data_IF_581060907426
#
_entry.id   IF_581060907426
#
_cell.length_a   1.000
_cell.length_b   1.000
_cell.length_c   1.000
_cell.angle_alpha   90.00
_cell.angle_beta   90.00
_cell.angle_gamma   90.00
#
_symmetry.space_group_name_H-M   'P 1'
#
loop_
_entity.id
_entity.type
_entity.pdbx_description
1 polymer ?
#
# COMPACT_ATOMS: atom_id res chain seq x y z
N UNK A 1 31.73 56.50 -51.14
CA UNK A 1 30.74 57.21 -49.91
C UNK A 1 29.62 56.23 -49.94
N UNK A 2 28.63 55.19 -49.93
CA UNK A 2 28.96 55.33 -48.27
C UNK A 2 29.07 53.59 -47.64
N UNK A 3 28.99 54.07 -46.48
CA UNK A 3 29.10 52.24 -45.88
C UNK A 3 27.43 52.19 -45.00
N UNK A 4 27.40 51.31 -45.11
CA UNK A 4 26.43 50.41 -44.09
C UNK A 4 26.47 48.59 -44.27
N UNK A 5 27.07 48.23 -43.25
CA UNK A 5 26.55 48.12 -42.07
C UNK A 5 25.94 46.57 -42.31
N UNK A 6 26.51 45.17 -41.46
CA UNK A 6 25.64 44.22 -41.19
C UNK A 6 24.73 44.25 -40.27
N UNK A 7 23.63 43.20 -40.15
CA UNK A 7 23.03 42.94 -39.11
C UNK A 7 22.05 41.62 -39.70
N UNK A 8 22.41 40.39 -38.94
CA UNK A 8 22.07 39.22 -38.71
C UNK A 8 20.82 39.42 -37.55
N UNK A 9 19.24 38.91 -38.58
CA UNK A 9 18.59 39.05 -37.24
C UNK A 9 17.76 37.48 -37.33
N UNK A 10 18.42 36.75 -36.65
CA UNK A 10 18.14 35.21 -36.36
C UNK A 10 16.29 34.72 -36.29
N UNK A 11 15.83 34.09 -37.39
CA UNK A 11 14.74 33.72 -36.43
C UNK A 11 14.98 32.17 -36.33
N UNK A 12 15.23 31.98 -34.73
CA UNK A 12 14.91 30.42 -34.02
C UNK A 12 13.82 30.72 -33.08
N UNK A 13 12.74 29.62 -33.19
CA UNK A 13 11.19 30.47 -32.23
C UNK A 13 12.18 29.35 -31.00
N UNK A 14 12.19 29.65 -29.84
CA UNK A 14 12.30 29.26 -28.52
C UNK A 14 11.19 28.72 -27.93
N UNK A 15 10.63 27.50 -28.35
CA UNK A 15 9.25 26.80 -27.83
C UNK A 15 9.42 26.95 -26.12
N UNK A 16 8.97 27.75 -25.59
CA UNK A 16 7.88 27.00 -24.31
C UNK A 16 7.60 26.06 -24.02
N UNK A 17 8.35 24.83 -22.88
CA UNK A 17 7.72 23.73 -22.49
C UNK A 17 8.05 23.97 -20.66
N UNK A 18 7.30 24.56 -20.35
CA UNK A 18 7.27 24.50 -19.20
C UNK A 18 6.29 22.74 -18.56
N UNK A 19 7.33 22.04 -17.73
CA UNK A 19 6.98 20.60 -17.56
C UNK A 19 6.31 20.89 -15.99
N UNK A 20 4.75 21.07 -16.55
CA UNK A 20 3.76 20.88 -15.45
C UNK A 20 4.13 19.55 -14.70
N UNK A 21 4.86 19.22 -13.72
CA UNK A 21 4.91 17.96 -12.84
C UNK A 21 3.38 17.40 -12.47
N UNK A 22 2.89 16.64 -13.38
CA UNK A 22 1.72 15.88 -13.12
C UNK A 22 1.76 14.49 -11.77
N UNK A 23 1.56 15.39 -10.51
CA UNK A 23 0.94 14.60 -9.47
C UNK A 23 -0.36 14.01 -9.44
N UNK A 24 0.33 12.22 -10.04
CA UNK A 24 -0.58 11.77 -10.17
C UNK A 24 -1.33 11.37 -8.81
N UNK A 25 -2.01 11.78 -7.84
CA UNK A 25 -2.91 11.38 -7.00
C UNK A 25 -3.68 10.19 -7.36
N UNK A 26 -3.53 8.90 -7.61
CA UNK A 26 -3.70 8.03 -7.94
C UNK A 26 -5.04 7.89 -7.05
N UNK A 27 -6.16 7.91 -7.09
CA UNK A 27 -7.11 8.26 -6.24
C UNK A 27 -8.09 6.77 -5.97
N UNK A 28 -7.25 6.23 -4.94
CA UNK A 28 -8.05 4.64 -4.89
C UNK A 28 -9.30 4.89 -4.05
N UNK A 29 -10.15 4.39 -5.34
CA UNK A 29 -11.62 4.29 -5.01
C UNK A 29 -12.04 3.39 -4.07
N UNK A 30 -12.31 3.49 -2.69
CA UNK A 30 -13.18 2.60 -2.24
C UNK A 30 -12.91 2.99 -0.55
N UNK A 31 -14.22 3.38 0.15
CA UNK A 31 -14.21 3.66 1.36
C UNK A 31 -14.40 2.73 2.47
N UNK A 32 -14.38 1.54 1.84
CA UNK A 32 -14.45 0.66 3.08
C UNK A 32 -13.03 0.47 3.77
N UNK A 33 -12.95 0.56 5.31
CA UNK A 33 -12.65 0.44 6.41
C UNK A 33 -12.54 -0.83 6.94
N UNK A 34 -11.45 -1.05 7.99
CA UNK A 34 -11.19 -2.32 8.58
C UNK A 34 -9.90 -2.09 9.01
N UNK A 35 -10.40 -2.58 10.80
CA UNK A 35 -9.26 -2.62 11.86
C UNK A 35 -9.31 -4.19 12.63
N UNK A 36 -8.09 -4.79 12.52
CA UNK A 36 -8.20 -6.30 13.02
C UNK A 36 -7.00 -6.38 13.95
N UNK A 37 -7.15 -7.15 14.96
CA UNK A 37 -6.01 -7.07 16.08
C UNK A 37 -6.50 -9.17 16.75
N UNK A 38 -5.38 -9.55 16.20
CA UNK A 38 -5.38 -11.46 16.72
C UNK A 38 -3.97 -12.02 16.57
N UNK A 39 -4.30 -13.21 16.41
CA UNK A 39 -3.58 -14.42 16.23
C UNK A 39 -3.86 -15.08 15.30
N UNK A 40 -3.26 -15.13 14.00
CA UNK A 40 -3.14 -16.44 13.33
C UNK A 40 -2.70 -16.23 11.80
N UNK A 41 -3.51 -16.30 10.78
CA UNK A 41 -3.46 -15.86 9.62
C UNK A 41 -4.48 -14.73 9.12
N UNK A 42 -4.39 -13.76 8.16
CA UNK A 42 -4.62 -12.47 8.01
C UNK A 42 -4.34 -11.97 6.57
N UNK A 43 -5.52 -12.63 5.75
CA UNK A 43 -4.78 -11.84 3.96
C UNK A 43 -5.85 -11.05 3.73
N UNK A 44 -5.30 -9.93 2.94
CA UNK A 44 -6.28 -9.09 2.23
C UNK A 44 -5.89 -9.48 0.36
N UNK A 45 -6.85 -8.89 0.30
CA UNK A 45 -6.83 -9.29 -1.64
C UNK A 45 -7.52 -7.77 -2.27
N UNK A 46 -6.82 -6.63 -2.36
CA UNK A 46 -7.55 -5.35 -2.28
C UNK A 46 -6.87 -4.35 -2.77
N UNK A 47 -7.62 -3.08 -3.12
CA UNK A 47 -7.04 -1.79 -3.98
C UNK A 47 -7.30 -0.92 -2.73
N UNK A 48 -5.90 -0.42 -2.03
CA UNK A 48 -5.96 0.44 -0.79
C UNK A 48 -4.67 0.74 0.08
N UNK A 49 -5.13 1.17 0.83
CA UNK A 49 -4.02 1.37 1.94
C UNK A 49 -4.16 0.23 3.04
N UNK A 50 -3.00 -0.16 3.62
CA UNK A 50 -2.67 -0.97 4.31
C UNK A 50 -1.43 -0.45 5.41
N UNK A 51 -2.04 0.07 6.94
CA UNK A 51 -1.42 0.43 8.24
C UNK A 51 -0.87 -1.57 9.05
N UNK A 52 -0.16 -1.60 8.97
CA UNK A 52 0.56 -2.73 10.13
C UNK A 52 1.27 -2.26 11.10
N UNK A 53 0.81 -2.86 12.25
CA UNK A 53 1.71 -2.60 13.38
C UNK A 53 2.25 -3.97 13.80
N UNK A 54 3.68 -3.90 13.56
CA UNK A 54 4.62 -4.87 13.66
C UNK A 54 4.79 -5.17 15.32
N UNK A 55 4.77 -6.50 15.68
CA UNK A 55 5.12 -6.39 17.04
C UNK A 55 6.47 -7.45 17.35
N UNK A 56 7.30 -7.56 16.47
CA UNK A 56 8.13 -8.23 16.03
C UNK A 56 8.37 -10.20 15.79
N UNK A 57 7.23 -10.39 16.29
CA UNK A 57 7.03 -12.02 15.12
C UNK A 57 5.85 -11.82 14.63
N UNK A 58 6.20 -12.63 13.47
CA UNK A 58 5.46 -12.81 12.79
C UNK A 58 6.13 -12.84 10.90
N UNK A 59 5.50 -12.98 10.29
CA UNK A 59 5.79 -12.43 8.55
C UNK A 59 4.54 -11.72 8.16
N UNK A 60 5.04 -10.58 7.10
CA UNK A 60 4.28 -10.30 6.05
C UNK A 60 4.64 -10.52 4.61
N UNK A 61 4.05 -10.76 4.08
CA UNK A 61 4.03 -11.02 2.46
C UNK A 61 3.19 -10.42 1.93
N UNK A 62 4.09 -9.45 0.68
CA UNK A 62 3.24 -8.49 0.19
C UNK A 62 3.35 -8.63 -1.74
N UNK A 63 2.25 -8.71 -2.36
CA UNK A 63 2.75 -8.80 -3.79
C UNK A 63 1.96 -7.41 -4.66
N UNK A 64 2.13 -7.00 -5.74
CA UNK A 64 1.46 -6.12 -6.55
C UNK A 64 1.06 -4.45 -5.76
N UNK A 65 1.85 -4.37 -4.68
CA UNK A 65 1.38 -2.85 -4.25
C UNK A 65 2.63 -2.35 -5.18
N UNK A 66 1.97 -0.94 -5.15
CA UNK A 66 2.48 0.40 -5.71
C UNK A 66 4.27 0.90 -5.04
N UNK A 67 3.91 0.78 -3.42
CA UNK A 67 4.47 1.48 -2.45
C UNK A 67 4.48 0.48 -0.85
N UNK A 68 5.87 -0.15 -0.65
CA UNK A 68 6.00 -0.60 0.40
C UNK A 68 6.87 0.20 1.56
N UNK A 69 6.60 0.58 2.51
CA UNK A 69 7.44 1.54 3.57
C UNK A 69 7.39 0.93 5.03
N UNK A 70 8.76 0.37 5.33
CA UNK A 70 8.66 -0.05 6.84
C UNK A 70 9.40 0.91 7.53
N UNK A 71 8.62 1.34 8.58
CA UNK A 71 9.39 1.81 9.86
C UNK A 71 9.48 1.05 11.02
N UNK A 72 10.91 0.94 11.03
CA UNK A 72 11.01 0.12 12.47
C UNK A 72 12.18 -0.89 12.17
N UNK A 73 12.64 -1.79 13.01
CA UNK A 73 13.39 -2.80 13.00
C UNK A 73 12.29 -4.47 12.48
N UNK A 74 13.38 -4.94 11.26
CA UNK A 74 13.04 -6.31 10.83
C UNK A 74 13.82 -6.44 9.99
N UNK A 75 14.04 -7.36 8.61
CA UNK A 75 14.32 -7.78 7.90
C UNK A 75 13.23 -8.16 6.77
N UNK A 76 13.96 -7.09 5.25
CA UNK A 76 13.20 -7.15 4.30
C UNK A 76 13.58 -7.86 3.53
N UNK A 77 13.47 -8.86 2.25
CA UNK A 77 13.73 -9.36 1.48
C UNK A 77 12.35 -9.11 0.32
N UNK A 78 12.95 -8.97 -1.05
CA UNK A 78 12.66 -8.75 -2.50
C UNK A 78 12.85 -9.91 -3.13
N UNK A 79 12.10 -10.61 -3.77
CA UNK A 79 12.36 -11.33 -4.61
C UNK A 79 11.95 -11.53 -6.02
N UNK A 80 12.40 -12.02 -6.67
CA UNK A 80 12.75 -12.32 -8.46
C UNK A 80 11.10 -11.73 -9.12
N UNK A 81 10.09 -12.36 -8.49
CA UNK A 81 8.68 -12.34 -9.30
C UNK A 81 8.05 -10.71 -8.39
N UNK A 82 9.16 -9.99 -7.44
CA UNK A 82 8.27 -8.94 -7.28
C UNK A 82 7.68 -8.43 -5.81
N UNK A 83 7.67 -10.15 -5.22
CA UNK A 83 7.10 -9.84 -3.89
C UNK A 83 8.15 -9.63 -2.69
N UNK A 84 7.14 -8.76 -1.57
CA UNK A 84 8.33 -8.10 -0.71
C UNK A 84 7.89 -9.30 0.71
N UNK A 85 8.90 -9.51 1.36
CA UNK A 85 8.93 -10.69 2.65
C UNK A 85 9.39 -9.54 3.50
N UNK A 86 7.96 -9.22 4.96
CA UNK A 86 9.50 -8.44 5.78
C UNK A 86 9.10 -9.77 6.92
N UNK A 87 9.89 -10.14 7.49
CA UNK A 87 9.82 -10.90 9.07
C UNK A 87 10.14 -10.20 10.07
N UNK A 88 9.86 -10.81 10.90
CA UNK A 88 10.77 -10.26 13.05
C UNK A 88 10.11 -8.17 12.54
N UNK A 89 8.83 -7.77 12.05
CA UNK A 89 8.49 -6.38 11.80
C UNK A 89 8.66 -5.77 13.61
N UNK A 90 8.96 -5.23 14.27
CA UNK A 90 9.05 -4.16 15.18
C UNK A 90 9.18 -2.72 14.47
N UNK A 91 7.89 -2.13 14.46
CA UNK A 91 7.35 -0.73 13.93
C UNK A 91 6.17 -1.06 13.14
N UNK A 92 6.07 -0.17 12.28
CA UNK A 92 5.29 0.19 11.11
C UNK A 92 5.12 -0.40 9.90
N UNK A 93 4.57 -0.78 8.93
CA UNK A 93 4.60 -1.06 7.66
C UNK A 93 3.31 0.02 7.21
N UNK A 94 3.80 0.43 6.20
CA UNK A 94 2.51 0.93 5.14
C UNK A 94 2.50 0.53 3.75
N UNK A 95 1.55 0.11 3.37
CA UNK A 95 1.37 -0.41 1.84
C UNK A 95 0.31 0.20 1.24
N UNK A 96 0.73 0.22 0.02
CA UNK A 96 -0.16 1.19 -1.05
C UNK A 96 -0.29 0.32 -2.21
N UNK A 97 -1.40 0.25 -2.96
CA UNK A 97 -1.54 -0.46 -4.31
C UNK A 97 -2.55 -0.68 -4.87
N UNK A 98 -2.86 -1.26 -6.39
CA UNK A 98 -4.32 -1.75 -6.62
C UNK A 98 -4.11 -3.41 -6.94
N UNK A 99 -5.00 -4.07 -6.78
CA UNK A 99 -5.10 -4.95 -6.87
C UNK A 99 -3.94 -6.17 -6.39
N UNK A 100 -3.19 -5.76 -4.97
CA UNK A 100 -2.15 -5.90 -4.25
C UNK A 100 -3.05 -7.26 -3.15
N UNK A 101 -2.32 -8.03 -2.69
CA UNK A 101 -1.74 -9.02 -1.89
C UNK A 101 -1.50 -8.98 -0.43
N UNK A 102 -1.69 -8.89 0.43
CA UNK A 102 -1.24 -8.63 1.57
C UNK A 102 -1.23 -9.90 2.84
N UNK A 103 -0.59 -10.96 2.65
CA UNK A 103 -0.75 -11.96 3.87
C UNK A 103 0.13 -11.87 4.87
N UNK A 104 -0.69 -12.01 6.22
CA UNK A 104 0.15 -11.61 7.84
C UNK A 104 -0.09 -13.35 8.16
N UNK A 105 0.95 -13.91 8.83
CA UNK A 105 1.09 -14.95 9.81
C UNK A 105 1.85 -14.96 10.53
N UNK A 106 1.40 -15.41 11.88
CA UNK A 106 2.12 -15.49 13.37
C UNK A 106 2.14 -14.54 14.26
N UNK A 107 2.78 -14.49 15.29
CA UNK A 107 2.58 -13.49 16.23
C UNK A 107 1.36 -13.02 16.49
N UNK A 108 1.35 -11.49 17.05
CA UNK A 108 0.38 -10.87 17.43
C UNK A 108 0.22 -9.89 15.77
N UNK A 109 -1.13 -10.02 15.22
CA UNK A 109 -1.28 -9.29 14.22
C UNK A 109 -2.31 -8.03 14.48
N UNK A 110 -1.93 -6.42 14.38
CA UNK A 110 -2.56 -5.27 14.36
C UNK A 110 -2.25 -4.58 13.11
N UNK A 111 -3.48 -4.41 12.63
CA UNK A 111 -3.75 -3.20 11.26
C UNK A 111 -4.93 -2.86 10.89
N UNK A 112 -4.85 -1.57 10.27
CA UNK A 112 -6.13 -1.09 9.57
C UNK A 112 -5.83 -1.37 8.35
N UNK A 113 -7.00 -1.59 7.62
CA UNK A 113 -7.28 -1.35 5.77
C UNK A 113 -8.59 -0.85 5.49
N UNK A 114 -7.73 0.43 4.35
CA UNK A 114 -8.84 1.28 3.63
C UNK A 114 -9.04 0.86 2.11
N UNK A 115 -9.97 0.73 1.42
CA UNK A 115 -10.09 0.88 0.08
C UNK A 115 -11.56 -0.20 0.13
N UNK A 116 -10.87 -1.19 -1.07
CA UNK A 116 -12.03 -2.63 -1.43
C UNK A 116 -10.91 -3.23 -1.78
N UNK A 117 -12.16 -4.59 -1.44
CA UNK A 117 -11.49 -5.75 -2.09
C UNK A 117 -12.20 -6.76 -0.52
N UNK A 118 -11.42 -7.98 -1.10
CA UNK A 118 -11.82 -8.98 0.63
C UNK A 118 -10.74 -9.11 1.14
N UNK A 119 -11.05 -9.49 2.75
CA UNK A 119 -10.47 -9.89 3.88
C UNK A 119 -10.82 -10.87 4.51
N UNK A 120 -9.58 -11.78 4.41
CA UNK A 120 -10.04 -13.45 5.38
C UNK A 120 -9.13 -13.59 6.67
N UNK A 121 -9.79 -13.76 7.58
CA UNK A 121 -9.53 -13.56 9.38
C UNK A 121 -9.38 -15.17 9.50
N UNK A 122 -8.39 -15.51 9.94
CA UNK A 122 -8.19 -17.18 10.57
C UNK A 122 -7.33 -16.97 11.94
N UNK A 123 -8.21 -17.64 12.60
CA UNK A 123 -7.75 -18.06 14.31
C UNK A 123 -8.14 -17.45 15.19
N UNK A 124 -7.83 -16.23 16.25
CA UNK A 124 -8.28 -15.70 17.37
C UNK A 124 -8.27 -13.89 17.25
N UNK A 125 -9.01 -13.44 17.67
CA UNK A 125 -8.73 -11.84 17.44
C UNK A 125 -10.40 -11.44 17.34
N UNK A 126 -10.31 -10.21 17.14
CA UNK A 126 -11.70 -9.28 16.71
C UNK A 126 -11.55 -8.34 15.48
N UNK A 127 -12.14 -7.78 15.06
CA UNK A 127 -12.62 -7.55 14.01
C UNK A 127 -13.30 -5.87 14.54
N UNK A 128 -13.33 -4.83 13.25
CA UNK A 128 -13.84 -4.40 13.53
C UNK A 128 -14.16 -3.28 11.87
N UNK A 129 -15.56 -3.26 11.42
CA UNK A 129 -15.55 -2.34 9.94
C UNK A 129 -16.50 -1.22 10.99
N UNK A 130 -17.12 -0.28 9.52
CA UNK A 130 -17.65 0.56 9.81
C UNK A 130 -19.11 0.21 10.37
N UNK A 131 -19.63 -0.95 10.05
CA UNK A 131 -21.46 -1.80 10.31
C UNK A 131 -21.04 -2.61 10.79
N UNK A 132 -19.85 -3.28 11.32
CA UNK A 132 -19.76 -4.57 12.37
C UNK A 132 -18.27 -4.75 13.06
N UNK A 133 -19.13 -5.27 14.37
CA UNK A 133 -17.89 -6.09 15.18
C UNK A 133 -18.08 -7.28 15.01
N UNK A 134 -16.80 -8.47 15.11
CA UNK A 134 -17.06 -9.97 15.24
C UNK A 134 -15.10 -10.26 15.56
N UNK A 135 -15.49 -11.43 15.82
CA UNK A 135 -14.50 -12.40 16.02
C UNK A 135 -13.76 -12.89 14.81
N UNK A 136 -12.80 -13.02 14.51
CA UNK A 136 -11.79 -13.86 14.26
C UNK A 136 -12.62 -15.44 14.38
N UNK A 137 -12.60 -15.80 13.37
CA UNK A 137 -13.01 -17.76 13.32
C UNK A 137 -11.70 -18.96 13.39
N UNK A 138 -12.07 -19.68 14.15
CA UNK A 138 -11.18 -20.87 13.66
C UNK A 138 -11.37 -21.68 12.19
N UNK A 139 -12.44 -21.09 12.01
CA UNK A 139 -12.91 -21.58 10.47
C UNK A 139 -12.17 -20.76 9.26
N UNK A 140 -12.02 -19.69 10.02
CA UNK A 140 -11.57 -18.23 8.98
C UNK A 140 -13.25 -17.52 8.89
N UNK A 141 -12.94 -16.42 8.65
CA UNK A 141 -14.03 -15.40 8.37
C UNK A 141 -13.85 -14.43 7.16
N UNK A 142 -14.29 -14.01 5.94
CA UNK A 142 -14.44 -13.41 4.74
C UNK A 142 -15.42 -12.09 5.03
N UNK A 143 -14.66 -11.32 4.81
CA UNK A 143 -15.13 -9.86 5.10
C UNK A 143 -15.40 -9.08 3.66
N UNK A 144 -16.15 -8.92 3.14
CA UNK A 144 -16.31 -7.54 2.02
C UNK A 144 -15.68 -6.16 2.86
N UNK A 145 -14.65 -5.63 1.92
CA UNK A 145 -14.29 -4.31 2.03
C UNK A 145 -14.93 -3.34 1.28
N UNK A 146 -16.66 -3.07 1.09
CA UNK A 146 -17.22 -2.59 0.25
C UNK A 146 -18.30 -1.50 1.37
N UNK A 147 -18.87 -0.68 0.19
CA UNK A 147 -18.96 0.89 1.40
C UNK A 147 -20.28 0.61 2.30
#
# INVERSE_FOLDING_TARGET
>A
MLRKVCLIVGLVAVLSFGVVGAASADTISGRGWLKAVGYGVAKLDMTGDVKITGHGAGVITIQGAKTVRVEGKGVRSEQADGTVVLRGVKGRVFIRGKDMTVKMAGGKIDFIARGSGSVFLEGRGAYHTRHYRGVWAEEGVELPMIE
#
